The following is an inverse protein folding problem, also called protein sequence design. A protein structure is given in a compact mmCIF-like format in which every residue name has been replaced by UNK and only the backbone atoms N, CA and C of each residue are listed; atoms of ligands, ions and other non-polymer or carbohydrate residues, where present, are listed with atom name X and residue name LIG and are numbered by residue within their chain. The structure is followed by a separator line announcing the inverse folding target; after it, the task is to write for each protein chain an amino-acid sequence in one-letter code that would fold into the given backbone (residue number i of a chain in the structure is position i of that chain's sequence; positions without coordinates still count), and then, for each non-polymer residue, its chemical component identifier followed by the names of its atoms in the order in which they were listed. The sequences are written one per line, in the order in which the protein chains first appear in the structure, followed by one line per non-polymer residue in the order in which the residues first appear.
data_IF_605876244122
#
_entry.id   IF_605876244122
#
_cell.length_a   1.000
_cell.length_b   1.000
_cell.length_c   1.000
_cell.angle_alpha   90.00
_cell.angle_beta   90.00
_cell.angle_gamma   90.00
#
_symmetry.space_group_name_H-M   'P 1'
#
loop_
_entity.id
_entity.type
_entity.pdbx_description
1 polymer ?
#
# COMPACT_ATOMS: atom_id res chain seq x y z
N UNK A 1 -4.62 -10.12 -18.21
CA UNK A 1 -5.50 -8.94 -19.28
C UNK A 1 -7.03 -9.41 -19.39
N UNK A 2 -6.73 -10.23 -20.94
CA UNK A 2 -7.77 -10.79 -20.89
C UNK A 2 -8.50 -12.18 -20.44
N UNK A 3 -8.24 -12.83 -19.81
CA UNK A 3 -8.67 -13.58 -18.25
C UNK A 3 -9.83 -12.77 -17.24
N UNK A 4 -8.68 -11.28 -17.09
CA UNK A 4 -9.51 -10.74 -15.89
C UNK A 4 -10.77 -10.15 -16.93
N UNK A 5 -10.40 -9.18 -18.02
CA UNK A 5 -12.08 -9.28 -18.74
C UNK A 5 -13.09 -10.08 -18.70
N UNK A 6 -12.39 -11.05 -18.85
CA UNK A 6 -13.39 -12.61 -19.30
C UNK A 6 -14.34 -12.62 -17.93
N UNK A 7 -13.49 -12.85 -16.46
CA UNK A 7 -13.90 -12.86 -15.08
C UNK A 7 -15.05 -11.75 -14.89
N UNK A 8 -14.55 -10.50 -15.17
CA UNK A 8 -15.72 -9.09 -15.39
C UNK A 8 -16.80 -9.24 -15.79
N UNK A 9 -16.51 -9.49 -16.94
CA UNK A 9 -18.03 -9.50 -17.88
C UNK A 9 -18.63 -10.79 -17.55
N UNK A 10 -18.36 -11.96 -16.89
CA UNK A 10 -19.03 -13.26 -16.97
C UNK A 10 -19.13 -13.68 -15.47
N UNK A 11 -18.23 -13.32 -14.41
CA UNK A 11 -18.54 -13.86 -13.15
C UNK A 11 -18.88 -13.08 -12.11
N UNK A 12 -18.64 -11.63 -12.34
CA UNK A 12 -18.94 -10.47 -11.51
C UNK A 12 -20.73 -10.66 -11.44
N UNK A 13 -21.32 -10.92 -10.30
CA UNK A 13 -23.31 -10.05 -10.22
C UNK A 13 -22.71 -8.58 -9.92
N UNK A 14 -23.24 -7.36 -10.52
CA UNK A 14 -23.43 -6.65 -9.31
C UNK A 14 -24.60 -6.71 -9.10
N UNK A 15 -24.42 -6.64 -6.88
CA UNK A 15 -25.77 -6.75 -6.52
C UNK A 15 -26.82 -5.25 -6.69
N UNK A 16 -27.59 -5.42 -7.14
CA UNK A 16 -28.88 -4.49 -7.21
C UNK A 16 -28.77 -3.16 -6.72
N UNK A 17 -28.06 -2.23 -6.83
CA UNK A 17 -28.04 -0.90 -6.14
C UNK A 17 -29.48 -0.08 -6.10
N UNK A 18 -29.63 -0.07 -5.06
CA UNK A 18 -31.21 0.55 -4.77
C UNK A 18 -30.57 2.32 -4.64
N UNK A 19 -31.16 2.80 -6.09
CA UNK A 19 -30.59 4.03 -6.47
C UNK A 19 -31.31 5.21 -5.52
N UNK A 20 -30.59 5.60 -4.22
CA UNK A 20 -31.39 6.53 -3.76
C UNK A 20 -30.12 7.46 -3.26
N UNK A 21 -29.04 7.49 -4.15
CA UNK A 21 -27.80 8.58 -4.12
C UNK A 21 -28.25 9.26 -5.00
N UNK A 22 -28.44 11.05 -4.05
CA UNK A 22 -28.11 11.73 -4.59
C UNK A 22 -26.60 12.02 -5.17
N UNK A 23 -26.24 12.32 -6.22
CA UNK A 23 -24.82 12.52 -6.69
C UNK A 23 -24.52 14.29 -6.13
N UNK A 24 -24.12 14.02 -5.11
CA UNK A 24 -23.65 14.82 -4.65
C UNK A 24 -22.08 15.38 -4.48
N UNK A 25 -21.88 16.19 -4.88
CA UNK A 25 -20.11 16.50 -5.49
C UNK A 25 -19.27 15.55 -4.38
N UNK A 26 -18.56 14.79 -4.46
CA UNK A 26 -18.04 13.68 -3.20
C UNK A 26 -16.94 15.04 -2.45
N UNK A 27 -16.69 15.97 -3.30
CA UNK A 27 -15.08 16.85 -2.83
C UNK A 27 -15.74 18.69 -2.34
N UNK A 28 -17.49 18.33 -1.54
CA UNK A 28 -17.70 19.36 -1.22
C UNK A 28 -17.18 19.41 0.47
N UNK A 29 -16.73 20.61 0.84
CA UNK A 29 -16.09 21.33 2.08
C UNK A 29 -17.41 20.61 3.04
N UNK A 30 -18.31 20.26 3.14
CA UNK A 30 -18.89 19.71 4.26
C UNK A 30 -19.03 18.18 4.18
N UNK A 31 -18.66 17.51 3.24
CA UNK A 31 -18.47 16.13 3.11
C UNK A 31 -16.54 16.16 3.75
N UNK A 32 -15.93 16.74 3.52
CA UNK A 32 -14.83 16.71 4.28
C UNK A 32 -15.05 16.72 5.62
N UNK A 33 -15.12 18.02 6.37
CA UNK A 33 -15.63 18.04 7.76
C UNK A 33 -16.22 16.89 8.56
N UNK A 34 -17.43 16.46 7.70
CA UNK A 34 -17.79 14.94 8.58
C UNK A 34 -16.43 14.11 8.44
N UNK A 35 -15.52 13.86 7.60
CA UNK A 35 -14.41 12.65 8.03
C UNK A 35 -13.77 13.59 9.69
N UNK A 36 -13.83 12.79 10.49
CA UNK A 36 -13.83 13.11 11.81
C UNK A 36 -12.06 12.86 11.97
N UNK A 37 -11.68 13.50 13.14
CA UNK A 37 -9.92 13.50 13.58
C UNK A 37 -9.53 12.50 13.72
N UNK A 38 -10.09 11.33 13.90
CA UNK A 38 -9.48 10.24 13.88
C UNK A 38 -8.84 9.45 11.81
N UNK A 39 -9.90 9.96 11.58
CA UNK A 39 -9.02 9.66 9.85
C UNK A 39 -8.61 10.47 9.36
N UNK A 40 -8.31 11.86 10.07
CA UNK A 40 -7.07 12.89 9.34
C UNK A 40 -5.57 12.49 10.01
N UNK A 41 -5.66 11.59 11.44
CA UNK A 41 -4.69 10.96 11.73
C UNK A 41 -4.41 9.98 10.81
N UNK A 42 -5.21 8.90 10.48
CA UNK A 42 -4.77 7.62 9.60
C UNK A 42 -4.55 8.79 7.97
N UNK A 43 -4.38 9.49 7.50
CA UNK A 43 -4.37 9.99 6.87
C UNK A 43 -2.69 10.25 7.07
N UNK A 44 -2.92 11.43 8.12
CA UNK A 44 -1.16 11.98 8.25
C UNK A 44 -0.20 10.27 8.21
N UNK A 45 -0.74 9.74 9.00
CA UNK A 45 0.17 8.20 9.55
C UNK A 45 0.83 7.43 8.20
N UNK A 46 -0.45 7.73 7.01
CA UNK A 46 -0.61 6.90 5.44
C UNK A 46 1.08 7.98 4.94
N UNK A 47 0.50 9.16 5.23
CA UNK A 47 1.21 10.20 4.79
C UNK A 47 2.64 9.79 4.88
N UNK A 48 2.77 10.25 6.26
CA UNK A 48 4.18 9.87 6.82
C UNK A 48 5.34 8.61 6.16
N UNK A 49 4.37 7.61 6.60
CA UNK A 49 4.33 6.04 5.77
C UNK A 49 4.65 6.01 4.38
N UNK A 50 4.22 7.09 3.14
CA UNK A 50 4.59 7.01 2.06
C UNK A 50 6.18 7.89 1.88
N UNK A 51 5.93 8.79 2.42
CA UNK A 51 7.14 9.43 2.85
C UNK A 51 9.07 8.73 3.31
N UNK A 52 8.27 7.90 4.45
CA UNK A 52 9.55 7.22 4.58
C UNK A 52 9.68 5.90 3.99
N UNK A 53 8.97 5.67 2.70
CA UNK A 53 9.32 4.63 1.79
C UNK A 53 9.53 5.73 0.69
N UNK A 54 11.06 5.40 -0.22
CA UNK A 54 11.12 5.92 -1.33
C UNK A 54 10.48 4.85 -2.67
N UNK A 55 10.67 5.51 -3.58
CA UNK A 55 10.30 4.65 -5.23
C UNK A 55 11.23 3.80 -5.28
N UNK A 56 10.49 2.82 -5.83
CA UNK A 56 10.52 1.31 -6.07
C UNK A 56 11.88 1.24 -6.98
N UNK A 57 11.59 2.61 -8.31
CA UNK A 57 12.60 2.51 -8.83
C UNK A 57 13.75 2.64 -8.35
N UNK A 58 14.20 3.15 -7.06
CA UNK A 58 15.54 2.95 -6.78
C UNK A 58 15.93 1.32 -5.93
N UNK A 59 15.02 0.58 -5.72
CA UNK A 59 15.26 -0.84 -6.11
C UNK A 59 16.09 -1.15 -6.68
N UNK A 60 14.98 -0.55 -8.43
CA UNK A 60 15.61 -1.31 -9.50
C UNK A 60 17.46 -1.24 -9.86
N UNK A 61 17.19 0.25 -9.54
CA UNK A 61 18.60 0.78 -9.63
C UNK A 61 20.29 0.21 -8.59
N UNK A 62 19.25 -0.15 -8.03
CA UNK A 62 20.05 -0.80 -6.75
C UNK A 62 20.55 -2.50 -7.22
N UNK A 63 19.60 -3.09 -7.33
CA UNK A 63 19.54 -4.06 -8.19
C UNK A 63 20.81 -4.09 -9.29
N UNK A 64 20.89 -2.91 -10.12
CA UNK A 64 21.70 -3.08 -11.25
C UNK A 64 23.16 -2.75 -10.68
N UNK A 65 23.05 -1.73 -9.96
CA UNK A 65 24.52 -1.66 -9.26
C UNK A 65 24.95 -2.74 -8.21
N UNK A 66 24.06 -3.86 -8.14
CA UNK A 66 24.71 -4.65 -7.15
C UNK A 66 25.18 -6.02 -8.04
N UNK A 67 25.35 -6.04 -9.66
CA UNK A 67 25.35 -6.77 -10.64
C UNK A 67 24.20 -7.78 -11.05
N UNK A 68 22.82 -7.32 -11.16
CA UNK A 68 22.30 -8.21 -11.61
C UNK A 68 22.13 -7.40 -13.25
N UNK A 69 22.07 -8.57 -14.21
CA UNK A 69 22.12 -8.09 -15.75
C UNK A 69 20.76 -7.11 -15.96
N UNK A 70 20.59 -6.47 -16.33
CA UNK A 70 19.45 -5.82 -16.69
C UNK A 70 18.40 -6.49 -17.38
N UNK A 71 18.60 -7.26 -18.01
CA UNK A 71 17.94 -9.20 -18.21
C UNK A 71 16.29 -9.49 -17.19
N UNK A 72 17.42 -9.20 -15.63
CA UNK A 72 17.25 -10.13 -14.76
C UNK A 72 16.18 -8.89 -13.74
N UNK A 73 15.99 -7.40 -14.09
CA UNK A 73 15.77 -6.77 -12.60
C UNK A 73 15.02 -6.83 -12.80
N UNK A 74 13.78 -6.65 -13.69
CA UNK A 74 11.95 -7.45 -13.60
C UNK A 74 11.83 -8.70 -12.62
N UNK A 75 12.58 -9.63 -13.03
CA UNK A 75 12.55 -10.80 -11.76
C UNK A 75 12.50 -10.26 -10.46
N UNK A 76 13.41 -9.13 -9.98
CA UNK A 76 13.84 -8.85 -8.78
C UNK A 76 12.36 -8.09 -8.35
N UNK A 77 11.29 -7.42 -9.12
CA UNK A 77 10.63 -6.87 -9.00
C UNK A 77 9.25 -8.14 -8.65
N UNK A 78 9.24 -8.84 -9.40
CA UNK A 78 8.19 -10.18 -9.34
C UNK A 78 8.64 -11.10 -8.16
N UNK A 79 10.10 -11.17 -7.80
CA UNK A 79 10.21 -11.79 -6.54
C UNK A 79 9.29 -11.03 -5.26
N UNK A 80 9.85 -9.72 -5.48
CA UNK A 80 8.99 -8.93 -4.47
C UNK A 80 7.48 -8.43 -4.61
N UNK A 81 7.01 -8.66 -5.62
CA UNK A 81 5.58 -8.86 -5.72
C UNK A 81 4.82 -10.22 -5.32
N UNK A 82 5.49 -11.20 -5.78
CA UNK A 82 5.61 -12.60 -4.80
C UNK A 82 5.62 -12.62 -3.39
N UNK A 83 6.76 -12.09 -2.92
CA UNK A 83 6.41 -11.91 -1.11
C UNK A 83 5.68 -10.91 -0.83
N UNK A 84 4.88 -9.89 -1.48
CA UNK A 84 4.04 -8.92 -0.68
C UNK A 84 2.87 -9.76 -1.13
N UNK A 85 2.65 -10.64 -1.80
CA UNK A 85 1.16 -11.38 -2.15
C UNK A 85 1.02 -12.38 -0.67
N UNK A 86 2.10 -13.17 -0.75
CA UNK A 86 2.12 -14.26 -0.08
C UNK A 86 1.96 -13.47 1.23
N UNK A 87 2.47 -12.53 2.04
CA UNK A 87 2.50 -11.78 2.93
C UNK A 87 1.12 -11.03 3.45
N UNK A 88 0.38 -10.60 2.63
CA UNK A 88 -0.79 -9.49 2.84
C UNK A 88 -1.97 -10.96 3.36
N UNK A 89 -2.56 -11.90 3.35
CA UNK A 89 -2.84 -12.81 3.83
C UNK A 89 -2.61 -13.23 5.05
N UNK A 90 -1.70 -13.42 5.35
CA UNK A 90 -1.19 -13.55 6.86
C UNK A 90 -1.63 -12.43 7.88
N UNK A 91 -0.71 -10.98 7.44
CA UNK A 91 -0.86 -9.94 7.73
C UNK A 91 -2.13 -9.91 8.10
N UNK A 92 -3.04 -9.52 7.14
CA UNK A 92 -4.53 -9.32 7.16
C UNK A 92 -5.53 -10.06 8.12
N UNK A 93 -4.80 -11.47 8.34
CA UNK A 93 -5.32 -11.82 8.88
C UNK A 93 -4.92 -11.53 10.64
N UNK A 94 -3.55 -11.36 10.46
CA UNK A 94 -2.51 -10.92 12.34
C UNK A 94 -3.42 -9.36 12.62
N UNK A 95 -3.77 -8.14 11.96
CA UNK A 95 -4.66 -6.96 11.77
C UNK A 95 -5.80 -7.17 12.64
N UNK A 96 -6.85 -8.36 12.31
CA UNK A 96 -7.95 -8.92 13.47
C UNK A 96 -7.67 -8.82 14.43
N UNK A 97 -6.37 -9.76 14.78
CA UNK A 97 -6.31 -9.94 16.14
C UNK A 97 -4.85 -9.23 16.87
N UNK A 98 -4.49 -8.05 16.41
CA UNK A 98 -3.55 -7.06 16.57
C UNK A 98 -4.28 -5.56 16.78
N UNK A 99 -3.68 -4.78 17.96
CA UNK A 99 -3.36 -3.41 17.67
C UNK A 99 -3.06 -3.01 16.01
N UNK A 100 -3.66 -1.87 15.37
CA UNK A 100 -3.31 -1.77 14.30
C UNK A 100 -2.19 -0.24 14.26
N UNK A 101 -1.72 -0.03 15.33
CA UNK A 101 -0.21 0.42 16.25
C UNK A 101 0.26 -0.19 16.00
N UNK A 102 0.49 -1.17 16.33
CA UNK A 102 1.79 -2.55 16.76
C UNK A 102 2.01 -3.02 15.65
N UNK A 103 1.22 -3.13 14.47
CA UNK A 103 1.40 -3.97 13.26
C UNK A 103 1.92 -2.74 12.05
N UNK A 104 1.75 -1.47 12.63
CA UNK A 104 1.96 -0.68 11.85
C UNK A 104 3.75 -0.43 12.06
N UNK A 105 3.64 -0.67 13.34
CA UNK A 105 5.26 0.11 14.49
C UNK A 105 6.21 -1.48 13.53
N UNK A 106 5.67 -2.97 13.33
CA UNK A 106 6.31 -3.58 13.16
C UNK A 106 6.95 -3.86 11.81
N UNK A 107 5.64 -3.26 10.89
CA UNK A 107 5.79 -2.69 9.89
C UNK A 107 7.34 -2.07 9.16
N UNK A 108 7.14 -0.57 9.97
CA UNK A 108 8.31 0.36 9.85
C UNK A 108 9.72 -0.23 10.06
N UNK A 109 9.93 -1.40 11.61
CA UNK A 109 10.76 -1.93 11.53
C UNK A 109 10.88 -3.03 10.73
N UNK A 110 10.77 -3.60 10.03
CA UNK A 110 10.44 -4.47 8.61
C UNK A 110 10.92 -3.71 7.71
N UNK A 111 10.42 -2.63 7.18
CA UNK A 111 11.14 -1.24 6.43
C UNK A 111 12.44 -0.90 6.59
N UNK A 112 12.59 -0.58 8.13
CA UNK A 112 13.77 -0.13 8.00
C UNK A 112 15.43 -1.32 7.66
N UNK A 113 14.86 -2.40 8.72
CA UNK A 113 15.66 -3.39 8.12
C UNK A 113 15.99 -3.88 6.60
N UNK A 114 15.22 -4.20 5.93
CA UNK A 114 14.78 -3.87 4.55
C UNK A 114 15.87 -2.47 4.05
N UNK A 115 16.17 -1.25 4.23
CA UNK A 115 16.84 -0.46 3.70
C UNK A 115 18.00 -0.70 4.29
N UNK A 116 18.82 -0.93 5.76
CA UNK A 116 20.02 -1.07 6.32
C UNK A 116 20.17 -2.35 5.38
N UNK A 117 19.76 -3.56 4.97
CA UNK A 117 20.05 -4.77 4.28
C UNK A 117 20.30 -4.05 2.85
N UNK A 118 19.50 -3.33 1.81
CA UNK A 118 19.87 -2.75 0.63
C UNK A 118 20.97 -1.71 1.00
N UNK A 119 21.04 -1.26 1.97
CA UNK A 119 22.46 -0.21 1.91
C UNK A 119 23.67 -0.99 2.06
N UNK A 120 23.63 -2.17 3.01
CA UNK A 120 24.52 -2.72 3.77
C UNK A 120 25.23 -3.62 2.73
N UNK A 121 24.77 -4.65 1.60
CA UNK A 121 24.81 -5.21 0.64
C UNK A 121 25.52 -5.01 -0.73
N UNK A 122 26.38 -5.70 -1.34
CA UNK A 122 26.96 -5.23 -2.72
C UNK A 122 26.24 -6.49 -3.21
N UNK A 123 26.03 -7.35 -3.28
CA UNK A 123 25.68 -8.53 -3.77
C UNK A 123 24.27 -8.94 -4.20
N UNK A 124 23.60 -9.15 -5.10
CA UNK A 124 22.69 -9.91 -6.17
C UNK A 124 21.47 -10.28 -4.68
N UNK A 125 22.38 -11.33 -4.13
CA UNK A 125 21.00 -12.22 -2.74
C UNK A 125 21.11 -11.35 -2.09
N UNK A 126 21.44 -10.13 -1.69
CA UNK A 126 21.53 -9.06 -0.48
C UNK A 126 20.30 -7.83 -0.87
N UNK A 127 20.33 -7.76 -2.42
CA UNK A 127 19.06 -7.18 -3.05
C UNK A 127 17.77 -8.21 -2.87
N UNK A 128 18.04 -9.09 -3.41
CA UNK A 128 16.76 -10.44 -3.12
C UNK A 128 16.06 -10.29 -2.01
N UNK A 129 17.29 -10.14 -0.25
CA UNK A 129 16.45 -10.16 0.80
C UNK A 129 15.98 -9.36 1.37
N UNK A 130 16.53 -7.78 0.72
CA UNK A 130 16.15 -6.62 0.94
C UNK A 130 14.52 -6.36 0.23
N UNK A 131 14.33 -6.83 -0.39
CA UNK A 131 13.59 -6.39 -1.91
C UNK A 131 12.18 -7.36 -0.94
N UNK A 132 12.91 -8.55 -0.68
CA UNK A 132 11.76 -9.62 0.12
C UNK A 132 10.75 -8.87 1.37
N UNK A 133 12.21 -8.19 2.05
CA UNK A 133 11.75 -7.54 3.36
C UNK A 133 11.20 -6.74 3.21
N UNK A 134 11.17 -5.41 1.80
CA UNK A 134 10.25 -4.62 1.81
C UNK A 134 9.16 -5.28 1.22
N UNK A 135 8.72 -6.54 0.13
CA UNK A 135 7.38 -7.00 0.04
C UNK A 135 6.86 -7.28 1.18
N UNK A 136 7.45 -8.25 2.36
CA UNK A 136 6.46 -8.24 3.69
C UNK A 136 6.26 -6.73 4.00
N UNK A 137 6.93 -5.99 4.89
CA UNK A 137 6.47 -4.28 4.96
C UNK A 137 5.26 -4.19 4.08
N UNK A 138 5.35 -3.93 2.57
CA UNK A 138 4.15 -3.77 2.11
C UNK A 138 3.01 -4.58 2.13
N UNK A 139 2.85 -5.96 2.18
CA UNK A 139 2.14 -7.21 2.95
C UNK A 139 0.82 -6.62 4.44
N UNK A 140 2.28 -6.01 5.48
CA UNK A 140 1.98 -5.70 6.51
C UNK A 140 1.25 -4.40 6.58
N UNK A 141 1.33 -3.67 5.69
CA UNK A 141 1.24 -1.91 6.35
C UNK A 141 0.09 -1.28 4.72
N UNK A 142 -0.14 -1.90 3.57
CA UNK A 142 -0.81 -1.52 2.45
C UNK A 142 -2.48 -1.46 2.91
N UNK A 143 -2.51 -3.25 3.30
CA UNK A 143 -3.79 -3.61 3.19
C UNK A 143 -4.94 -3.12 4.73
N UNK A 144 -3.47 -3.06 5.58
CA UNK A 144 -3.92 -2.45 7.13
C UNK A 144 -4.70 -0.84 7.31
N UNK A 145 -3.62 -0.09 6.01
CA UNK A 145 -3.87 1.62 6.34
C UNK A 145 -5.29 1.88 5.06
N UNK A 146 -5.81 0.86 4.97
CA UNK A 146 -6.84 0.51 3.63
C UNK A 146 -8.14 0.35 4.83
N UNK A 147 -7.89 -0.46 5.40
CA UNK A 147 -8.85 -0.52 6.85
C UNK A 147 -9.56 0.38 7.52
N UNK A 148 -8.19 0.85 8.33
CA UNK A 148 -8.13 2.14 8.80
C UNK A 148 -8.87 3.08 8.44
N UNK A 149 -8.82 3.39 6.83
CA UNK A 149 -9.54 4.47 5.98
C UNK A 149 -11.28 4.14 5.91
N UNK A 150 -11.42 2.48 5.95
CA UNK A 150 -12.77 2.44 5.74
C UNK A 150 -13.47 2.49 7.37
N UNK A 151 -12.15 2.56 8.27
CA UNK A 151 -13.01 2.12 9.88
C UNK A 151 -13.07 4.22 10.68
N UNK A 152 -12.41 4.13 9.58
CA UNK A 152 -12.53 5.92 10.51
C UNK A 152 -13.06 7.01 9.59
N UNK A 153 -14.07 6.16 8.69
CA UNK A 153 -14.53 6.79 7.73
C UNK A 153 -16.29 6.84 7.48
N UNK A 154 -17.53 7.35 7.44
CA UNK A 154 -18.77 7.68 7.15
C UNK A 154 -19.02 6.19 6.31
N UNK A 155 -19.85 5.21 6.35
CA UNK A 155 -20.45 4.29 5.26
C UNK A 155 -20.60 5.34 3.64
N UNK A 156 -21.71 6.37 3.59
CA UNK A 156 -21.63 7.02 2.33
C UNK A 156 -20.36 7.91 1.76
N UNK A 157 -19.50 8.14 2.38
CA UNK A 157 -18.26 8.80 2.32
C UNK A 157 -16.29 7.99 1.98
N UNK A 158 -16.76 6.63 2.10
CA UNK A 158 -15.78 5.56 2.47
C UNK A 158 -15.11 6.25 0.48
N UNK A 159 -15.58 6.56 -0.34
CA UNK A 159 -15.33 6.46 -1.51
C UNK A 159 -14.51 7.65 -1.21
N UNK A 160 -14.98 8.92 -0.96
CA UNK A 160 -14.23 10.23 -0.89
C UNK A 160 -12.86 9.90 -0.09
N UNK A 161 -13.52 9.22 1.16
CA UNK A 161 -12.01 9.54 1.99
C UNK A 161 -11.28 8.31 1.42
N UNK A 162 -11.21 7.37 0.56
CA UNK A 162 -10.19 6.80 -0.18
C UNK A 162 -9.36 7.43 -0.84
N UNK A 163 -10.12 8.44 -2.23
CA UNK A 163 -9.81 9.60 -2.73
C UNK A 163 -8.42 10.30 -2.29
N UNK A 164 -9.48 10.65 -1.38
CA UNK A 164 -8.50 11.86 -0.29
C UNK A 164 -7.29 11.28 0.06
N UNK A 165 -7.37 10.18 0.81
CA UNK A 165 -6.28 9.21 1.39
C UNK A 165 -5.18 9.13 0.08
N UNK A 166 -6.01 8.80 -0.96
CA UNK A 166 -5.12 8.07 -2.20
C UNK A 166 -4.30 9.79 -2.97
N UNK A 167 -4.81 10.63 -2.95
CA UNK A 167 -4.25 12.07 -3.17
C UNK A 167 -3.28 12.54 -2.28
N UNK A 168 -3.32 12.89 -0.68
CA UNK A 168 -2.41 12.54 0.07
C UNK A 168 -1.44 12.04 -0.18
N UNK A 169 -1.52 10.36 -0.31
CA UNK A 169 -0.36 9.68 -0.54
C UNK A 169 0.21 9.65 -1.53
N UNK A 170 0.17 9.98 -2.79
CA UNK A 170 -0.07 10.27 -4.23
C UNK A 170 1.35 11.19 -4.01
N UNK A 171 0.61 12.85 -3.49
CA UNK A 171 1.69 13.73 -3.28
C UNK A 171 2.64 13.19 -2.80
N UNK A 172 2.62 12.98 -1.29
CA UNK A 172 4.15 12.33 -0.60
C UNK A 172 5.02 11.82 -1.05
N UNK A 173 4.68 10.32 -2.02
CA UNK A 173 5.50 9.98 -2.80
C UNK A 173 6.04 10.47 -4.41
N UNK A 174 5.45 11.73 -4.37
CA UNK A 174 6.10 12.61 -5.30
C UNK A 174 7.27 13.47 -4.55
N UNK A 175 7.25 13.84 -3.46
CA UNK A 175 7.96 14.46 -2.18
C UNK A 175 9.26 13.65 -1.99
N UNK A 176 8.79 12.26 -2.14
CA UNK A 176 9.56 11.13 -1.71
C UNK A 176 10.51 10.34 -3.20
N UNK A 177 10.02 10.86 -4.18
CA UNK A 177 10.92 10.53 -5.38
C UNK A 177 11.98 11.77 -5.77
#
# INVERSE_FOLDING_TARGET
GVMAVGLLLFGVHEPERHMSHKRTNPIQRDNLRRLGASYWWVVAIGGLFTLARFSEAFLVLRAQQSGVAAAFVPLVMVAMNLVYAGSAYPFGWLSDRMSHAKLLALGLIVLIAADLVLASGHHWWTVLIGVSLWGVHMGMTQGLLATMVADNSPADLRGTAYGVFNLISGMAMLVAS
#
